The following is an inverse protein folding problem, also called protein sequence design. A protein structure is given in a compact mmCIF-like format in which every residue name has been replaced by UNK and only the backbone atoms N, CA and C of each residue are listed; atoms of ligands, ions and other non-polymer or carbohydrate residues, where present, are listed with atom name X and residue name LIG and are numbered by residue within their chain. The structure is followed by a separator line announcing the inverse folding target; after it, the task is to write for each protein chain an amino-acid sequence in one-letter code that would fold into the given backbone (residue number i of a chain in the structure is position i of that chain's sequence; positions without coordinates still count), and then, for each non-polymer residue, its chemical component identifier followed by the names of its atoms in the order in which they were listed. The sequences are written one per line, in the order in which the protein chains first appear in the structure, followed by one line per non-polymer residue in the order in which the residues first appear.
data_IF_993894781305
#
_entry.id   IF_993894781305
#
_cell.length_a   1.000
_cell.length_b   1.000
_cell.length_c   1.000
_cell.angle_alpha   90.00
_cell.angle_beta   90.00
_cell.angle_gamma   90.00
#
_symmetry.space_group_name_H-M   'P 1'
#
loop_
_entity.id
_entity.type
_entity.pdbx_description
1 polymer ?
#
# COMPACT_ATOMS: atom_id res chain seq x y z
N UNK A 1 15.05 -0.42 -13.64
CA UNK A 1 15.47 0.35 -12.00
C UNK A 1 15.56 -1.08 -10.27
N UNK A 2 16.67 -1.14 -10.02
CA UNK A 2 16.27 -2.78 -9.08
C UNK A 2 15.04 -2.05 -8.29
N UNK A 3 15.40 -0.81 -7.54
CA UNK A 3 14.96 -0.66 -6.43
C UNK A 3 13.50 -0.64 -6.32
N UNK A 4 12.94 0.40 -7.61
CA UNK A 4 11.68 0.05 -7.94
C UNK A 4 10.82 -1.23 -8.25
N UNK A 5 11.80 -2.00 -8.98
CA UNK A 5 11.04 -3.58 -8.96
C UNK A 5 10.50 -4.00 -7.93
N UNK A 6 11.91 -3.92 -6.85
CA UNK A 6 11.74 -4.61 -5.29
C UNK A 6 10.23 -3.98 -4.63
N UNK A 7 10.27 -2.40 -4.91
CA UNK A 7 9.54 -1.82 -3.80
C UNK A 7 7.75 -2.65 -4.49
N UNK A 8 7.76 -2.49 -5.97
CA UNK A 8 6.51 -3.49 -6.74
C UNK A 8 6.03 -4.91 -6.41
N UNK A 9 7.12 -5.55 -5.96
CA UNK A 9 6.97 -7.16 -5.62
C UNK A 9 7.00 -7.14 -4.11
N UNK A 10 7.14 -6.23 -3.30
CA UNK A 10 6.93 -6.01 -2.25
C UNK A 10 5.31 -5.10 -1.65
N UNK A 11 4.61 -4.55 -2.52
CA UNK A 11 3.47 -4.39 -2.17
C UNK A 11 2.49 -5.58 -2.74
N UNK A 12 3.26 -6.02 -4.11
CA UNK A 12 2.37 -7.17 -4.61
C UNK A 12 2.04 -8.18 -3.61
N UNK A 13 3.28 -8.41 -3.05
CA UNK A 13 3.44 -9.94 -1.89
C UNK A 13 2.09 -9.41 -0.56
N UNK A 14 2.32 -8.22 -0.18
CA UNK A 14 1.86 -7.70 0.50
C UNK A 14 0.02 -7.46 0.20
N UNK A 15 -0.28 -7.35 -1.12
CA UNK A 15 -2.02 -7.27 -1.37
C UNK A 15 -2.38 -8.94 -1.42
N UNK A 16 -1.47 -9.57 -2.08
CA UNK A 16 -1.60 -10.85 -1.98
C UNK A 16 -1.98 -11.74 -0.63
N UNK A 17 -1.05 -11.03 0.40
CA UNK A 17 -1.07 -11.82 2.10
C UNK A 17 -2.33 -11.49 2.63
N UNK A 18 -2.54 -10.08 1.84
CA UNK A 18 -4.21 -9.41 2.94
C UNK A 18 -5.73 -10.00 2.16
N UNK A 19 -5.17 -10.16 0.67
CA UNK A 19 -6.56 -10.35 0.23
C UNK A 19 -7.34 -11.47 1.11
N UNK A 20 -9.02 -11.23 1.17
CA UNK A 20 -9.79 -10.49 0.68
C UNK A 20 -9.60 -8.94 0.98
N UNK A 21 -8.87 -8.73 1.83
CA UNK A 21 -9.03 -7.22 2.70
C UNK A 21 -8.01 -6.80 1.66
N UNK A 22 -8.06 -5.16 2.05
CA UNK A 22 -7.33 -3.78 1.02
C UNK A 22 -6.43 -4.17 1.98
N UNK A 23 -5.02 -3.91 1.16
CA UNK A 23 -3.54 -3.71 2.32
C UNK A 23 -3.36 -2.57 2.05
N UNK A 24 -2.97 -2.17 3.12
CA UNK A 24 -2.25 -0.31 2.95
C UNK A 24 -0.62 -0.50 3.44
N UNK A 25 -0.02 0.57 3.01
CA UNK A 25 1.32 0.96 3.09
C UNK A 25 1.92 1.86 2.77
N UNK A 26 2.97 2.28 3.61
CA UNK A 26 3.93 3.41 3.51
C UNK A 26 5.02 3.49 2.14
N UNK A 27 5.10 4.26 1.47
CA UNK A 27 6.17 4.21 1.01
C UNK A 27 6.92 5.23 1.21
N UNK A 28 8.58 5.01 1.60
CA UNK A 28 9.12 6.03 1.62
C UNK A 28 9.90 6.88 1.12
N UNK A 29 10.60 7.64 1.66
CA UNK A 29 11.47 8.49 0.09
C UNK A 29 12.43 7.68 -0.64
N UNK A 30 13.03 6.75 0.55
CA UNK A 30 13.96 6.43 -0.21
C UNK A 30 13.69 4.73 -0.77
N UNK A 31 12.30 4.89 -1.56
CA UNK A 31 11.61 3.91 -1.80
C UNK A 31 11.68 2.50 -1.71
N UNK A 32 11.64 2.14 0.15
CA UNK A 32 11.20 1.18 0.62
C UNK A 32 9.68 1.24 1.25
N UNK A 33 9.63 0.07 1.34
CA UNK A 33 8.07 -0.07 1.63
C UNK A 33 7.77 -0.81 2.82
N UNK A 34 6.79 0.03 3.33
CA UNK A 34 6.76 -0.39 4.94
C UNK A 34 4.94 -1.18 5.09
N UNK A 35 4.54 -2.24 5.26
CA UNK A 35 3.69 -2.80 5.12
C UNK A 35 2.70 -2.20 6.47
N UNK A 36 1.85 -2.02 6.48
CA UNK A 36 0.76 -1.16 7.65
C UNK A 36 -0.34 -2.02 7.54
N UNK A 37 -0.58 -2.17 8.89
CA UNK A 37 -2.37 -2.49 9.06
C UNK A 37 -3.12 -1.87 8.74
N UNK A 38 -4.51 -2.53 8.18
CA UNK A 38 -5.47 -2.17 7.82
C UNK A 38 -6.14 -2.00 9.13
N UNK A 39 -6.81 -0.71 9.75
CA UNK A 39 -7.53 -0.68 10.57
C UNK A 39 -8.45 -0.79 10.68
N UNK A 40 -9.22 -0.39 8.98
CA UNK A 40 -11.07 -0.25 8.98
C UNK A 40 -11.87 -1.05 9.71
N UNK A 41 -12.87 -0.65 10.06
CA UNK A 41 -13.83 -1.06 10.31
C UNK A 41 -14.20 -2.23 9.03
N UNK A 42 -14.51 -1.81 8.15
CA UNK A 42 -14.65 -2.79 6.77
C UNK A 42 -13.41 -2.80 5.54
N UNK A 43 -12.75 -3.69 6.38
CA UNK A 43 -11.47 -3.95 5.66
C UNK A 43 -11.36 -3.88 4.21
N UNK A 44 -12.19 -5.40 4.17
CA UNK A 44 -12.39 -5.66 2.13
C UNK A 44 -12.87 -4.48 1.34
N UNK A 45 -13.33 -2.98 2.00
CA UNK A 45 -13.88 -2.42 0.84
C UNK A 45 -13.20 -1.06 1.08
N UNK A 46 -12.84 -0.91 2.39
CA UNK A 46 -11.78 0.36 2.46
C UNK A 46 -10.89 0.17 3.47
N UNK A 47 -10.12 1.26 3.62
CA UNK A 47 -9.06 1.18 4.38
C UNK A 47 -8.33 2.00 5.21
N UNK A 48 -8.07 1.71 6.39
CA UNK A 48 -7.47 2.88 7.17
C UNK A 48 -6.16 2.75 8.22
N UNK A 49 -5.08 3.90 7.70
CA UNK A 49 -3.94 3.46 8.04
C UNK A 49 -3.82 4.23 9.59
N UNK A 50 -2.86 3.32 10.58
CA UNK A 50 -3.38 3.77 11.77
C UNK A 50 -2.18 5.02 12.16
N UNK A 51 -2.90 5.87 12.53
CA UNK A 51 -2.02 7.29 12.77
C UNK A 51 -0.67 7.52 13.22
N UNK A 52 -0.66 6.18 14.13
CA UNK A 52 0.57 6.18 15.17
C UNK A 52 1.78 5.46 14.11
N UNK A 53 1.35 5.18 12.68
CA UNK A 53 2.60 4.84 12.02
C UNK A 53 2.68 5.80 11.16
N UNK A 54 2.19 6.75 11.00
CA UNK A 54 2.48 8.24 10.35
C UNK A 54 2.98 8.51 10.56
N UNK A 55 2.77 8.88 12.63
CA UNK A 55 4.19 9.97 12.82
C UNK A 55 5.36 9.13 13.10
N UNK A 56 5.16 7.52 13.13
CA UNK A 56 6.64 7.21 13.42
C UNK A 56 7.33 7.11 11.76
N UNK A 57 6.86 7.72 10.77
CA UNK A 57 7.66 7.88 9.52
C UNK A 57 6.95 9.30 8.81
N UNK A 58 7.09 9.96 10.04
CA UNK A 58 6.86 11.62 9.53
C UNK A 58 8.16 11.95 8.91
N UNK A 59 7.85 12.76 7.52
CA UNK A 59 8.95 13.26 7.38
C UNK A 59 10.04 12.51 5.94
N UNK A 60 9.18 10.91 6.35
CA UNK A 60 9.95 10.07 5.18
C UNK A 60 9.08 9.97 4.54
N UNK A 61 7.83 9.66 4.42
CA UNK A 61 6.41 9.06 3.77
C UNK A 61 6.75 10.08 1.95
N UNK A 62 6.99 9.36 1.04
CA UNK A 62 7.05 9.92 -0.27
C UNK A 62 5.49 9.54 -0.85
N UNK A 63 5.05 8.60 -0.36
CA UNK A 63 3.27 8.22 -0.59
C UNK A 63 2.39 6.93 0.33
N UNK A 64 1.30 6.63 0.11
CA UNK A 64 0.75 5.90 0.50
C UNK A 64 0.06 4.92 -0.40
N UNK A 65 0.47 3.24 -0.22
CA UNK A 65 -0.30 2.43 -1.00
C UNK A 65 -1.79 1.33 -0.69
N UNK A 66 -2.38 1.56 -1.81
CA UNK A 66 -3.24 0.24 -1.01
C UNK A 66 -3.71 -0.39 -2.45
N UNK A 67 -3.96 -1.71 -1.88
CA UNK A 67 -4.78 -2.98 -3.18
C UNK A 67 -6.30 -2.14 -2.86
N UNK A 68 -7.03 -2.98 -3.85
CA UNK A 68 -8.29 -3.17 -4.05
C UNK A 68 -9.20 -4.39 -4.73
N UNK A 69 -8.69 -5.10 -3.60
CA UNK A 69 -9.50 -7.00 -3.83
C UNK A 69 -10.86 -6.56 -4.34
N UNK A 70 -11.20 -5.54 -4.15
CA UNK A 70 -12.88 -6.28 -4.91
C UNK A 70 -13.33 -5.90 -6.25
N UNK A 71 -11.69 -4.86 -7.40
CA UNK A 71 -11.89 -5.33 -8.50
C UNK A 71 -11.50 -6.77 -8.43
N UNK A 72 -12.08 -7.48 -9.79
CA UNK A 72 -11.64 -8.53 -10.92
C UNK A 72 -10.17 -9.06 -10.74
N UNK A 73 -9.59 -8.03 -10.80
CA UNK A 73 -8.11 -8.60 -10.65
C UNK A 73 -7.64 -8.02 -8.55
N UNK A 74 -7.40 -9.11 -7.97
CA UNK A 74 -6.68 -8.79 -6.64
C UNK A 74 -5.46 -8.60 -6.41
N UNK A 75 -4.77 -8.68 -7.93
CA UNK A 75 -3.27 -7.57 -7.76
C UNK A 75 -3.56 -6.84 -8.54
N UNK A 76 -3.12 -5.21 -8.01
CA UNK A 76 -3.09 -4.34 -8.31
C UNK A 76 -2.33 -4.20 -9.77
N UNK A 77 -2.82 -3.30 -10.69
CA UNK A 77 -2.53 -3.19 -12.11
C UNK A 77 -1.40 -2.03 -11.72
N UNK A 78 -0.14 -2.05 -12.56
CA UNK A 78 1.28 -1.12 -12.36
C UNK A 78 0.73 -0.18 -12.07
N UNK A 79 0.22 0.53 -13.42
CA UNK A 79 -0.77 1.77 -13.49
C UNK A 79 -1.81 2.17 -12.95
N UNK A 80 -2.59 1.70 -13.07
CA UNK A 80 -3.38 2.46 -11.98
C UNK A 80 -3.43 2.60 -10.09
N UNK A 81 -3.03 1.53 -9.86
CA UNK A 81 -2.87 1.11 -8.59
C UNK A 81 -1.75 2.09 -7.48
N UNK A 82 -0.70 1.81 -8.27
CA UNK A 82 0.84 2.69 -7.69
C UNK A 82 0.13 4.01 -8.37
N UNK A 83 -0.40 4.97 -8.96
CA UNK A 83 -0.24 6.03 -9.30
C UNK A 83 -1.51 6.09 -8.27
N UNK A 84 -2.52 5.87 -8.16
CA UNK A 84 -3.74 6.27 -7.25
C UNK A 84 -3.10 6.21 -5.66
N UNK A 85 -1.85 5.26 -5.68
CA UNK A 85 -1.23 5.07 -4.13
C UNK A 85 -0.67 6.56 -4.03
N UNK A 86 0.45 7.18 -5.03
CA UNK A 86 1.15 8.13 -4.96
C UNK A 86 0.96 9.40 -5.06
N UNK A 87 -0.48 9.62 -5.13
CA UNK A 87 -1.64 10.87 -5.54
C UNK A 87 -1.33 11.90 -3.98
N UNK A 88 -1.23 13.36 -4.06
CA UNK A 88 -1.07 13.94 -2.74
C UNK A 88 -2.51 13.79 -2.96
#
# INVERSE_FOLDING_TARGET
MERFNELKEDMNNHSLREYPKEAVGIVTRDFKYIPCKNISPTPKISFLLDPADLVRNDGNIWGIFHSHPGDENPIPSKEDKVSAAFQE
#
